data_IF_362693792960
#
_entry.id   IF_362693792960
#
_cell.length_a   1.000
_cell.length_b   1.000
_cell.length_c   1.000
_cell.angle_alpha   90.00
_cell.angle_beta   90.00
_cell.angle_gamma   90.00
#
_symmetry.space_group_name_H-M   'P 1'
#
loop_
_entity.id
_entity.type
_entity.pdbx_description
1 polymer ?
#
# COMPACT_ATOMS: atom_id res chain seq x y z
N UNK A 1 -40.52 -24.67 -14.80
CA UNK A 1 -41.12 -23.42 -15.10
C UNK A 1 -40.65 -22.41 -14.14
N UNK A 2 -40.38 -21.12 -14.42
CA UNK A 2 -40.37 -19.77 -13.86
C UNK A 2 -39.88 -19.61 -11.70
N UNK A 3 -39.20 -18.56 -12.11
CA UNK A 3 -38.82 -17.45 -12.63
C UNK A 3 -37.67 -16.41 -12.55
N UNK A 4 -36.53 -16.29 -13.21
CA UNK A 4 -35.95 -15.01 -12.62
C UNK A 4 -36.32 -13.75 -12.72
N UNK A 5 -35.71 -12.57 -11.60
CA UNK A 5 -36.06 -11.45 -11.69
C UNK A 5 -34.60 -10.59 -11.66
N UNK A 6 -34.56 -10.35 -12.56
CA UNK A 6 -33.24 -9.36 -12.98
C UNK A 6 -33.91 -7.91 -12.46
N UNK A 7 -33.30 -7.36 -11.60
CA UNK A 7 -33.36 -5.93 -10.77
C UNK A 7 -32.96 -5.34 -11.71
N UNK A 8 -33.24 -4.22 -12.68
CA UNK A 8 -33.38 -2.85 -13.35
C UNK A 8 -32.67 -1.82 -12.55
N UNK A 9 -31.46 -0.86 -13.02
CA UNK A 9 -30.72 -0.30 -12.60
C UNK A 9 -31.33 1.00 -13.13
N UNK A 10 -32.72 1.50 -12.67
CA UNK A 10 -32.93 2.73 -13.09
C UNK A 10 -33.26 4.10 -12.34
N UNK A 11 -31.67 4.71 -13.39
CA UNK A 11 -31.40 5.95 -12.97
C UNK A 11 -32.44 6.92 -12.85
N UNK A 12 -33.06 7.12 -11.95
CA UNK A 12 -34.08 8.14 -11.79
C UNK A 12 -33.27 9.28 -11.26
N UNK A 13 -33.46 10.80 -12.08
CA UNK A 13 -33.35 11.94 -11.71
C UNK A 13 -34.06 12.36 -11.25
N UNK A 14 -33.91 12.59 -9.90
CA UNK A 14 -34.62 13.13 -8.41
C UNK A 14 -34.17 14.81 -8.66
N UNK A 15 -35.51 15.14 -8.94
CA UNK A 15 -35.08 16.56 -8.08
C UNK A 15 -35.60 16.94 -6.96
N UNK A 16 -34.68 18.40 -6.71
CA UNK A 16 -33.79 18.24 -5.17
C UNK A 16 -35.71 19.12 -4.37
N UNK A 17 -36.45 18.14 -3.67
CA UNK A 17 -37.29 18.46 -2.61
C UNK A 17 -36.50 19.22 -1.74
N UNK A 18 -37.12 20.23 -0.75
CA UNK A 18 -35.37 20.97 -0.26
C UNK A 18 -35.77 20.18 1.14
N UNK A 19 -34.28 20.20 1.33
CA UNK A 19 -33.65 19.54 2.69
C UNK A 19 -34.50 20.13 4.05
N UNK A 20 -34.85 19.32 5.15
CA UNK A 20 -34.91 20.12 6.47
C UNK A 20 -34.00 20.73 7.00
N UNK A 21 -34.11 21.77 7.82
CA UNK A 21 -32.94 22.76 8.54
C UNK A 21 -32.28 21.62 9.57
N UNK A 22 -33.44 20.98 10.41
CA UNK A 22 -32.50 20.00 10.55
C UNK A 22 -31.58 18.64 10.40
N UNK A 23 -31.99 18.10 9.13
CA UNK A 23 -30.81 17.42 7.95
C UNK A 23 -30.02 18.18 8.59
N UNK A 24 -29.58 19.62 7.95
CA UNK A 24 -28.47 19.84 7.49
C UNK A 24 -27.66 20.48 8.85
N UNK A 25 -28.55 20.76 9.94
CA UNK A 25 -28.05 21.09 11.16
C UNK A 25 -27.12 19.99 11.66
N UNK A 26 -27.92 18.92 11.97
CA UNK A 26 -27.25 17.92 12.68
C UNK A 26 -26.30 17.14 11.59
N UNK A 27 -26.09 17.26 10.47
CA UNK A 27 -24.69 17.03 9.97
C UNK A 27 -23.61 17.86 10.64
N UNK A 28 -24.16 19.11 10.22
CA UNK A 28 -22.80 19.90 10.31
C UNK A 28 -21.90 20.04 12.29
N UNK A 29 -22.85 19.27 12.74
CA UNK A 29 -22.65 19.01 14.25
C UNK A 29 -22.10 17.72 14.35
N UNK A 30 -21.98 16.65 13.59
CA UNK A 30 -21.42 15.67 14.09
C UNK A 30 -20.14 15.57 12.94
N UNK A 31 -19.95 16.31 11.88
CA UNK A 31 -18.96 16.53 10.99
C UNK A 31 -17.85 17.24 12.40
N UNK A 32 -18.40 18.46 12.40
CA UNK A 32 -18.09 19.66 13.60
C UNK A 32 -16.96 18.84 14.89
N UNK A 33 -18.24 18.21 15.20
CA UNK A 33 -17.57 16.98 16.61
C UNK A 33 -16.36 16.20 16.52
N UNK A 34 -16.81 15.42 15.27
CA UNK A 34 -15.10 14.67 14.67
C UNK A 34 -14.23 15.08 14.30
N UNK A 35 -14.35 15.64 13.66
CA UNK A 35 -13.18 16.82 13.02
C UNK A 35 -12.01 17.70 13.98
N UNK A 36 -13.03 18.40 15.76
CA UNK A 36 -12.74 18.89 16.32
C UNK A 36 -12.27 18.11 17.31
N UNK A 37 -13.09 16.57 17.30
CA UNK A 37 -12.60 16.08 18.05
C UNK A 37 -12.82 15.72 19.47
N UNK A 38 -14.67 16.72 19.55
CA UNK A 38 -15.08 17.17 20.89
C UNK A 38 -16.39 16.23 20.40
N UNK A 39 -16.47 15.15 21.60
CA UNK A 39 -18.03 14.70 21.40
C UNK A 39 -19.15 15.01 21.45
N UNK A 40 -19.32 16.54 21.70
CA UNK A 40 -20.23 17.38 22.05
C UNK A 40 -21.19 16.31 22.95
N UNK A 41 -22.28 17.03 22.59
CA UNK A 41 -23.80 16.01 22.64
C UNK A 41 -24.50 15.12 21.76
N UNK A 42 -23.30 13.81 21.98
CA UNK A 42 -24.12 12.60 20.63
C UNK A 42 -24.91 12.46 20.90
N UNK A 43 -25.53 12.21 22.23
CA UNK A 43 -26.72 11.74 21.95
C UNK A 43 -27.76 12.51 21.52
N UNK A 44 -27.96 13.50 21.39
CA UNK A 44 -28.85 14.84 20.87
C UNK A 44 -28.94 14.64 19.04
N UNK A 45 -27.55 14.32 18.75
CA UNK A 45 -27.45 14.55 17.14
C UNK A 45 -27.59 12.87 16.71
N UNK A 46 -27.12 12.74 17.58
CA UNK A 46 -27.56 10.31 16.85
C UNK A 46 -28.69 10.15 16.86
N UNK A 47 -29.05 9.30 16.46
CA UNK A 47 -30.19 7.95 17.15
C UNK A 47 -29.73 7.05 18.25
N UNK A 48 -30.65 6.78 18.78
CA UNK A 48 -30.31 5.82 20.06
C UNK A 48 -29.85 4.96 19.64
N UNK A 49 -30.19 3.99 18.17
CA UNK A 49 -29.16 2.64 18.43
C UNK A 49 -27.76 3.36 17.65
N UNK A 50 -27.48 4.32 16.88
CA UNK A 50 -26.14 5.13 16.68
C UNK A 50 -25.72 5.14 18.07
N UNK A 51 -25.84 5.68 18.76
CA UNK A 51 -25.55 6.38 20.45
C UNK A 51 -24.98 4.98 21.35
N UNK A 52 -25.63 3.80 20.95
CA UNK A 52 -25.70 2.68 21.47
C UNK A 52 -23.82 1.79 20.83
N UNK A 53 -23.80 2.09 19.73
CA UNK A 53 -22.54 1.58 19.18
C UNK A 53 -21.49 2.95 18.91
N UNK A 54 -21.64 3.85 19.05
CA UNK A 54 -20.42 4.84 19.09
C UNK A 54 -20.70 5.75 20.30
N UNK A 55 -20.51 5.07 21.18
CA UNK A 55 -20.43 6.41 22.71
C UNK A 55 -19.27 7.12 22.28
N UNK A 56 -19.04 8.13 23.43
CA UNK A 56 -18.38 8.70 23.75
C UNK A 56 -16.68 8.68 23.97
N UNK A 57 -16.37 7.37 24.39
CA UNK A 57 -15.32 6.34 24.24
C UNK A 57 -14.64 5.73 22.65
N UNK A 58 -15.34 5.14 22.05
CA UNK A 58 -15.45 4.77 20.33
C UNK A 58 -15.21 5.73 19.33
N UNK A 59 -15.86 7.33 19.85
CA UNK A 59 -15.91 7.98 19.33
C UNK A 59 -14.52 8.52 19.64
N UNK A 60 -13.98 8.93 21.24
CA UNK A 60 -12.58 10.01 21.04
C UNK A 60 -11.42 8.79 20.48
N UNK A 61 -12.05 7.11 20.66
CA UNK A 61 -10.84 6.38 20.08
C UNK A 61 -10.50 6.57 18.25
N UNK A 62 -12.27 6.61 17.49
CA UNK A 62 -12.39 6.67 15.93
C UNK A 62 -11.19 8.09 16.00
N UNK A 63 -11.72 9.20 16.59
CA UNK A 63 -10.66 10.49 16.08
C UNK A 63 -9.53 10.30 16.11
N UNK A 64 -8.66 10.03 17.84
CA UNK A 64 -7.59 9.41 17.88
C UNK A 64 -6.51 8.95 16.98
N UNK A 65 -7.83 7.29 16.40
CA UNK A 65 -7.04 6.90 15.19
C UNK A 65 -7.41 7.84 13.45
N UNK A 66 -8.09 8.17 14.05
CA UNK A 66 -8.34 8.91 12.15
C UNK A 66 -6.96 10.01 12.70
N UNK A 67 -6.45 10.84 13.80
CA UNK A 67 -5.26 11.64 13.52
C UNK A 67 -3.87 11.21 13.35
N UNK A 68 -3.80 10.13 14.52
CA UNK A 68 -2.60 9.22 14.17
C UNK A 68 -2.55 8.53 12.73
N UNK A 69 -3.13 8.45 11.54
CA UNK A 69 -2.87 7.50 10.44
C UNK A 69 -2.85 8.98 8.90
N UNK A 70 -4.02 9.99 9.43
CA UNK A 70 -4.24 11.07 8.28
C UNK A 70 -3.69 12.02 8.80
N UNK A 71 -3.34 12.40 10.21
CA UNK A 71 -2.93 13.44 10.60
C UNK A 71 -3.81 14.53 11.11
N UNK A 72 -3.42 15.86 11.27
CA UNK A 72 -4.92 16.67 11.31
C UNK A 72 -5.47 17.59 10.59
N UNK A 73 -6.54 17.02 11.11
CA UNK A 73 -7.85 17.77 10.14
C UNK A 73 -7.33 19.05 9.61
N UNK A 74 -7.12 19.51 8.35
CA UNK A 74 -7.15 20.90 7.71
C UNK A 74 -8.54 21.93 7.77
N UNK A 75 -8.84 20.95 6.94
CA UNK A 75 -10.53 21.80 6.35
C UNK A 75 -11.78 21.23 5.75
N UNK A 76 -12.83 21.18 5.28
CA UNK A 76 -13.49 20.74 4.59
C UNK A 76 -13.72 21.13 3.24
N UNK A 77 -14.01 20.37 2.46
CA UNK A 77 -13.78 20.67 0.67
C UNK A 77 -15.09 20.33 0.31
N UNK A 78 -15.31 21.73 -0.77
CA UNK A 78 -16.89 21.53 -0.82
C UNK A 78 -18.00 21.30 0.01
N UNK A 79 -19.28 21.69 -0.75
CA UNK A 79 -20.22 21.60 -0.21
C UNK A 79 -20.64 20.20 0.12
N UNK A 80 -21.67 19.96 0.93
CA UNK A 80 -21.67 18.57 1.53
C UNK A 80 -22.82 17.86 0.16
N UNK A 81 -22.83 17.18 -0.36
CA UNK A 81 -23.58 16.54 -1.76
C UNK A 81 -24.68 15.67 -0.08
N UNK A 82 -26.32 15.73 -0.63
CA UNK A 82 -27.23 15.24 0.02
C UNK A 82 -27.96 14.52 -1.07
N UNK A 83 -28.02 13.14 -0.68
CA UNK A 83 -29.16 12.03 -1.34
C UNK A 83 -29.98 11.15 -0.55
N UNK A 84 -31.65 12.02 -0.79
CA UNK A 84 -32.28 11.15 -0.57
C UNK A 84 -32.57 9.66 -1.13
N UNK A 85 -32.72 8.67 -0.08
CA UNK A 85 -32.54 7.37 -0.12
C UNK A 85 -33.69 7.01 0.51
N UNK A 86 -34.98 6.38 0.48
CA UNK A 86 -35.96 5.76 0.98
C UNK A 86 -36.22 6.68 2.08
N UNK A 87 -36.08 6.29 3.56
CA UNK A 87 -36.57 7.22 4.94
C UNK A 87 -35.24 7.87 5.15
N UNK A 88 -33.89 7.79 4.51
CA UNK A 88 -32.85 8.09 4.81
C UNK A 88 -32.58 9.23 3.75
N UNK A 89 -31.41 10.50 4.36
CA UNK A 89 -30.82 10.97 3.71
C UNK A 89 -29.27 11.10 3.94
N UNK A 90 -28.83 10.40 2.55
CA UNK A 90 -27.10 10.32 2.58
C UNK A 90 -26.72 11.32 2.76
N UNK A 91 -25.83 11.73 3.74
CA UNK A 91 -24.96 13.33 3.34
C UNK A 91 -23.64 12.89 2.75
N UNK A 92 -22.25 13.33 2.30
CA UNK A 92 -21.32 12.61 1.58
C UNK A 92 -20.80 14.68 1.76
N UNK A 93 -19.11 14.60 2.38
CA UNK A 93 -18.18 15.39 2.76
C UNK A 93 -16.93 14.81 2.58
N UNK A 94 -16.26 16.13 1.37
CA UNK A 94 -14.98 15.32 1.72
C UNK A 94 -14.13 16.43 2.97
N UNK A 95 -13.17 15.89 3.12
CA UNK A 95 -12.46 16.58 4.33
C UNK A 95 -10.71 16.21 4.41
N UNK A 96 -9.63 17.33 3.89
CA UNK A 96 -8.39 17.67 4.13
C UNK A 96 -7.59 16.57 4.89
N UNK A 97 -7.22 16.51 5.18
CA UNK A 97 -5.95 16.18 6.46
C UNK A 97 -4.75 16.08 6.09
N UNK A 98 -3.80 16.01 6.70
CA UNK A 98 -1.89 16.49 6.30
C UNK A 98 -1.76 15.59 5.54
N UNK A 99 -2.20 14.40 5.50
CA UNK A 99 -1.54 12.91 5.01
C UNK A 99 -2.92 12.56 4.15
N UNK A 100 -3.92 12.72 4.37
CA UNK A 100 -4.86 12.10 3.06
C UNK A 100 -6.26 12.79 2.93
N UNK A 101 -6.53 13.15 1.78
CA UNK A 101 -8.56 12.98 1.97
C UNK A 101 -9.51 12.57 2.30
N UNK A 102 -10.25 12.50 2.91
CA UNK A 102 -11.16 11.64 3.88
C UNK A 102 -12.44 11.98 3.09
N UNK A 103 -13.44 10.49 2.48
CA UNK A 103 -14.82 11.04 2.42
C UNK A 103 -15.46 10.86 3.73
N UNK A 104 -16.28 11.25 4.19
CA UNK A 104 -17.04 11.25 5.13
C UNK A 104 -18.44 11.00 4.90
N UNK A 105 -19.16 10.03 4.90
CA UNK A 105 -20.54 9.49 5.14
C UNK A 105 -21.49 9.70 6.14
N UNK A 106 -22.59 9.79 6.36
CA UNK A 106 -23.35 10.43 7.11
C UNK A 106 -24.74 9.79 6.65
N UNK A 107 -25.39 9.04 7.58
CA UNK A 107 -27.11 8.92 6.97
C UNK A 107 -27.71 9.65 8.17
N UNK A 108 -29.11 10.14 7.75
CA UNK A 108 -29.98 11.23 8.61
C UNK A 108 -30.99 10.81 8.13
N UNK A 109 -32.10 10.24 9.34
CA UNK A 109 -33.54 10.02 9.19
C UNK A 109 -33.81 11.15 8.82
N UNK A 110 -35.19 11.17 7.54
CA UNK A 110 -35.59 12.34 7.07
C UNK A 110 -36.91 12.48 8.11
N UNK A 111 -37.48 12.21 8.96
CA UNK A 111 -38.58 11.95 9.78
C UNK A 111 -38.04 12.73 11.45
N UNK A 112 -36.93 12.68 11.64
CA UNK A 112 -36.25 12.66 13.08
C UNK A 112 -35.23 13.61 12.80
N UNK A 113 -34.63 13.95 11.46
CA UNK A 113 -33.32 14.98 11.75
C UNK A 113 -31.77 14.00 12.29
N UNK A 114 -32.34 13.18 12.99
CA UNK A 114 -31.30 12.32 13.58
C UNK A 114 -30.16 11.61 12.66
N UNK A 115 -29.12 11.15 13.07
CA UNK A 115 -27.49 10.55 12.33
C UNK A 115 -27.63 8.95 12.61
N UNK A 116 -28.01 8.25 11.94
CA UNK A 116 -28.34 6.95 12.16
C UNK A 116 -26.89 6.11 11.92
N UNK A 117 -26.45 6.75 10.89
CA UNK A 117 -24.73 6.13 10.60
C UNK A 117 -23.80 7.39 10.32
N UNK A 118 -22.59 7.35 10.94
CA UNK A 118 -21.43 7.89 10.37
C UNK A 118 -20.13 7.45 9.93
N UNK A 119 -19.67 7.48 9.03
CA UNK A 119 -17.96 6.28 8.73
C UNK A 119 -17.44 7.65 7.95
N UNK A 120 -16.13 7.04 7.43
CA UNK A 120 -15.08 7.91 6.41
C UNK A 120 -14.82 7.15 5.98
N UNK A 121 -13.80 7.01 4.63
CA UNK A 121 -13.02 6.26 4.25
C UNK A 121 -12.01 7.44 3.49
N UNK A 122 -10.82 6.87 3.62
CA UNK A 122 -9.87 7.57 2.50
C UNK A 122 -10.35 7.45 1.11
N UNK A 123 -10.07 8.82 0.39
CA UNK A 123 -9.83 9.10 -0.89
C UNK A 123 -8.27 8.74 -1.23
N UNK A 124 -8.54 8.00 -2.77
CA UNK A 124 -7.62 7.69 -3.47
C UNK A 124 -6.38 9.34 -3.34
N UNK A 125 -4.62 9.29 -3.35
CA UNK A 125 -4.08 10.34 -3.35
C UNK A 125 -4.47 11.22 -4.93
N UNK A 126 -4.11 12.16 -4.57
CA UNK A 126 -4.58 12.87 -6.31
C UNK A 126 -2.74 13.45 -6.68
N UNK A 127 -3.26 13.48 -8.10
CA UNK A 127 -1.31 13.69 -8.70
C UNK A 127 -1.02 15.00 -8.16
N UNK A 128 0.20 14.80 -7.74
CA UNK A 128 0.98 16.27 -7.49
C UNK A 128 1.77 16.91 -8.40
N UNK A 129 1.46 18.39 -8.56
CA UNK A 129 2.65 18.77 -9.95
C UNK A 129 3.63 19.70 -9.27
N UNK A 130 4.23 19.75 -9.58
CA UNK A 130 5.21 21.07 -8.95
C UNK A 130 6.81 21.39 -9.76
N UNK A 131 7.94 22.74 -9.62
CA UNK A 131 9.07 22.50 -10.65
C UNK A 131 9.63 21.75 -11.19
N UNK A 132 9.60 20.61 -10.24
CA UNK A 132 10.58 19.26 -10.55
C UNK A 132 9.82 17.80 -11.41
N UNK A 133 8.85 17.71 -11.25
CA UNK A 133 8.31 16.63 -11.55
C UNK A 133 6.61 16.92 -11.90
N UNK A 134 5.98 16.71 -12.25
CA UNK A 134 4.35 16.30 -12.26
C UNK A 134 3.98 14.75 -12.07
N UNK A 135 2.77 14.30 -11.26
CA UNK A 135 1.89 13.32 -11.74
C UNK A 135 0.71 13.04 -12.64
N UNK A 136 0.65 11.41 -13.33
CA UNK A 136 -0.68 11.29 -13.78
C UNK A 136 -1.27 10.51 -13.84
N UNK A 137 -2.27 10.14 -13.40
CA UNK A 137 -3.14 9.13 -13.06
C UNK A 137 -2.93 8.06 -14.36
N UNK A 138 -2.97 7.02 -14.15
CA UNK A 138 -3.14 5.79 -15.00
C UNK A 138 -3.60 4.63 -14.48
N UNK A 139 -3.91 3.73 -15.47
CA UNK A 139 -4.41 2.10 -15.33
C UNK A 139 -3.46 1.35 -15.78
N UNK A 140 -3.38 0.15 -14.94
CA UNK A 140 -2.87 -1.14 -15.30
C UNK A 140 -4.04 -2.11 -15.67
N UNK A 141 -3.55 -3.29 -16.08
CA UNK A 141 -5.37 -4.04 -15.88
C UNK A 141 -5.78 -3.91 -17.19
N UNK A 142 -6.41 -5.22 -17.91
CA UNK A 142 -7.33 -5.32 -18.67
C UNK A 142 -8.57 -4.91 -17.93
N UNK A 143 -9.50 -6.11 -17.76
CA UNK A 143 -10.65 -6.83 -16.77
C UNK A 143 -10.84 -5.81 -15.72
N UNK A 144 -9.31 -6.08 -14.69
CA UNK A 144 -9.53 -5.59 -13.36
C UNK A 144 -8.60 -4.56 -13.36
N UNK A 145 -8.74 -3.29 -13.79
CA UNK A 145 -8.05 -2.09 -14.31
C UNK A 145 -7.46 -1.99 -12.46
N UNK A 146 -6.50 -1.81 -12.42
CA UNK A 146 -5.38 -1.04 -11.23
C UNK A 146 -5.38 0.19 -11.25
N UNK A 147 -5.67 1.45 -10.65
CA UNK A 147 -5.41 2.83 -10.64
C UNK A 147 -3.90 2.77 -9.99
N UNK A 148 -3.00 4.05 -10.82
CA UNK A 148 -1.86 4.07 -10.64
C UNK A 148 -1.70 5.33 -10.61
N UNK A 149 -0.36 5.64 -10.48
CA UNK A 149 0.57 7.33 -11.01
C UNK A 149 1.62 6.80 -11.52
N UNK A 150 1.67 7.72 -12.56
CA UNK A 150 2.92 7.77 -13.38
C UNK A 150 3.49 9.11 -13.13
N UNK A 151 4.86 9.40 -12.45
CA UNK A 151 5.76 10.44 -11.97
C UNK A 151 6.87 10.67 -13.20
N UNK A 152 6.55 12.07 -13.73
CA UNK A 152 7.59 12.39 -15.30
C UNK A 152 8.22 13.73 -14.52
N UNK A 153 9.66 13.57 -14.47
CA UNK A 153 10.42 14.48 -14.36
C UNK A 153 9.85 15.65 -15.74
N UNK A 154 10.60 16.90 -14.79
CA UNK A 154 10.07 18.38 -15.77
C UNK A 154 11.19 18.47 -16.34
N UNK A 155 12.63 18.39 -15.54
CA UNK A 155 13.98 19.27 -15.59
C UNK A 155 15.07 18.06 -16.57
N UNK A 156 14.64 16.99 -17.45
CA UNK A 156 15.40 15.86 -17.58
C UNK A 156 15.15 15.83 -18.83
N UNK A 157 15.94 14.94 -19.87
CA UNK A 157 16.17 14.87 -21.20
C UNK A 157 15.55 13.63 -21.10
N UNK A 158 14.71 13.34 -22.62
CA UNK A 158 14.34 12.18 -22.63
C UNK A 158 14.94 10.88 -23.52
N UNK A 159 15.18 9.93 -23.16
CA UNK A 159 14.35 9.07 -23.03
C UNK A 159 14.43 9.00 -20.71
N UNK A 160 13.06 9.31 -20.36
CA UNK A 160 13.38 9.03 -18.88
C UNK A 160 13.47 7.66 -18.17
N UNK A 161 14.85 7.15 -17.43
CA UNK A 161 15.08 5.95 -16.37
C UNK A 161 13.68 6.11 -15.85
N UNK A 162 12.77 5.28 -15.57
CA UNK A 162 11.97 4.65 -14.56
C UNK A 162 11.98 3.44 -14.01
N UNK A 163 11.34 4.03 -12.69
CA UNK A 163 11.30 2.54 -12.03
C UNK A 163 10.05 2.49 -10.94
N UNK A 164 9.85 1.16 -11.73
CA UNK A 164 8.43 0.42 -11.32
C UNK A 164 8.49 0.33 -9.55
N UNK A 165 7.64 0.84 -8.46
CA UNK A 165 7.69 0.43 -7.31
C UNK A 165 6.65 -0.77 -6.82
N UNK A 166 6.82 -1.92 -6.49
CA UNK A 166 6.29 -2.92 -6.05
C UNK A 166 6.37 -3.20 -4.37
N UNK A 167 4.71 -3.20 -4.08
CA UNK A 167 4.55 -3.26 -2.28
C UNK A 167 5.35 -4.35 -1.90
N UNK A 168 5.06 -4.44 -0.48
CA UNK A 168 5.17 -5.56 0.33
C UNK A 168 4.28 -6.36 0.48
N UNK A 169 3.73 -6.99 1.99
CA UNK A 169 2.57 -7.87 1.76
C UNK A 169 1.60 -7.28 2.61
N UNK A 170 0.36 -7.67 1.66
CA UNK A 170 -1.29 -6.62 2.13
C UNK A 170 -1.49 -6.06 0.91
N UNK A 171 -3.24 -6.04 1.37
CA UNK A 171 -3.71 -4.66 0.70
C UNK A 171 -3.72 -3.25 0.45
N UNK A 172 -2.23 -2.97 -0.47
CA UNK A 172 -1.22 -1.57 -0.51
C UNK A 172 -1.91 -0.84 -1.38
N UNK A 173 -1.99 0.21 -1.10
CA UNK A 173 -2.35 1.63 -2.21
C UNK A 173 -1.26 1.38 -3.06
N UNK A 174 -0.63 2.39 -3.99
CA UNK A 174 0.04 2.68 -4.99
C UNK A 174 0.89 3.67 -4.27
N UNK A 175 0.96 4.67 -2.56
CA UNK A 175 1.99 4.95 -1.92
C UNK A 175 2.58 3.72 -0.88
N UNK A 176 1.94 2.76 -1.14
CA UNK A 176 2.37 1.91 0.05
C UNK A 176 2.32 2.33 1.73
N UNK A 177 1.17 2.91 1.80
CA UNK A 177 0.64 3.72 2.81
C UNK A 177 1.02 3.14 4.11
N UNK A 178 1.73 3.58 5.33
CA UNK A 178 1.49 2.85 6.34
C UNK A 178 1.58 3.75 7.61
N UNK A 179 -0.28 4.07 8.36
CA UNK A 179 -0.04 5.30 9.06
C UNK A 179 -0.07 6.55 8.17
N UNK A 180 0.81 7.30 8.91
CA UNK A 180 0.82 8.58 8.04
C UNK A 180 2.11 8.19 6.80
N UNK A 181 2.61 7.49 6.85
CA UNK A 181 3.87 7.22 6.13
C UNK A 181 3.32 6.47 4.48
N UNK A 182 4.30 7.35 3.90
CA UNK A 182 4.04 7.33 2.28
C UNK A 182 5.00 7.01 1.79
N UNK A 183 5.83 5.57 1.68
CA UNK A 183 7.02 5.24 0.97
C UNK A 183 7.03 5.54 -0.46
N UNK A 184 6.39 5.22 -1.01
CA UNK A 184 6.04 4.97 -2.67
C UNK A 184 6.35 6.35 -3.20
N UNK A 185 5.68 7.02 -2.06
CA UNK A 185 5.22 8.63 -2.93
C UNK A 185 6.44 9.29 -2.67
N UNK A 186 7.33 8.93 -1.34
CA UNK A 186 8.34 9.83 -0.93
C UNK A 186 9.74 9.84 -1.89
N UNK A 187 9.53 8.24 -1.86
CA UNK A 187 10.60 7.52 -3.07
C UNK A 187 10.59 8.18 -4.42
N UNK A 188 9.16 8.32 -5.05
CA UNK A 188 9.21 8.76 -6.37
C UNK A 188 9.09 10.11 -6.55
N UNK A 189 8.83 10.87 -5.54
CA UNK A 189 8.87 12.46 -5.49
C UNK A 189 10.67 12.60 -5.05
N UNK A 190 11.40 12.14 -4.31
CA UNK A 190 12.88 11.86 -4.25
C UNK A 190 13.32 11.68 -5.75
N UNK A 191 13.23 10.52 -6.37
CA UNK A 191 13.82 10.22 -7.62
C UNK A 191 13.35 11.39 -8.98
N UNK A 192 12.03 11.85 -8.18
CA UNK A 192 11.57 13.21 -9.61
C UNK A 192 12.25 14.20 -9.69
N UNK A 193 12.70 14.71 -8.52
CA UNK A 193 13.58 15.68 -8.55
C UNK A 193 14.97 15.57 -9.25
N UNK A 194 15.22 14.31 -8.77
CA UNK A 194 16.65 13.94 -9.59
C UNK A 194 16.50 13.55 -10.83
N UNK A 195 15.45 13.18 -11.74
CA UNK A 195 15.62 13.23 -13.23
C UNK A 195 14.78 12.17 -13.51
N UNK A 196 14.08 10.99 -12.49
CA UNK A 196 14.31 9.79 -12.78
C UNK A 196 12.64 9.52 -12.72
N UNK A 197 12.17 8.98 -13.75
CA UNK A 197 10.48 8.74 -13.70
C UNK A 197 9.90 7.47 -12.74
N UNK A 198 8.53 7.37 -12.15
CA UNK A 198 8.17 6.47 -11.49
C UNK A 198 6.76 5.69 -12.14
N UNK A 199 6.88 4.51 -11.51
CA UNK A 199 4.95 4.00 -12.01
C UNK A 199 5.18 3.50 -10.36
N UNK A 200 3.60 3.64 -10.05
CA UNK A 200 3.10 3.19 -8.63
C UNK A 200 1.58 2.80 -8.85
N UNK A 201 1.09 2.18 -8.02
CA UNK A 201 -0.38 1.12 -8.61
C UNK A 201 -0.81 0.75 -7.53
N UNK A 202 -2.49 0.84 -7.17
CA UNK A 202 -2.84 0.26 -6.33
C UNK A 202 -2.54 -2.01 -6.38
N UNK A 203 -2.35 -2.10 -5.28
CA UNK A 203 -2.86 -3.71 -5.38
C UNK A 203 -3.75 -3.53 -5.36
N UNK A 204 -3.99 -5.26 -6.78
CA UNK A 204 -5.44 -5.72 -6.46
C UNK A 204 -6.29 -6.60 -5.34
N UNK A 205 -5.42 -7.01 -4.04
CA UNK A 205 -6.06 -7.16 -2.97
C UNK A 205 -6.45 -6.02 -2.54
N UNK A 206 -5.97 -4.97 -2.73
CA UNK A 206 -6.96 -3.58 -2.32
C UNK A 206 -8.08 -3.33 -3.24
N UNK A 207 -7.96 -3.07 -4.33
CA UNK A 207 -8.83 -2.86 -4.77
C UNK A 207 -10.09 -3.67 -4.92
N UNK A 208 -9.92 -4.74 -5.26
CA UNK A 208 -10.84 -6.45 -5.65
C UNK A 208 -10.59 -7.26 -4.33
N UNK A 209 -10.31 -6.47 -3.36
CA UNK A 209 -10.45 -7.37 -1.89
C UNK A 209 -11.77 -8.81 -2.13
N UNK A 210 -13.00 -8.56 -2.41
CA UNK A 210 -13.85 -8.99 -2.89
C UNK A 210 -14.39 -9.85 -3.97
N UNK A 211 -14.14 -9.23 -4.96
CA UNK A 211 -13.82 -10.51 -6.22
C UNK A 211 -12.43 -11.56 -5.81
N UNK A 212 -11.38 -11.08 -5.25
CA UNK A 212 -10.12 -12.28 -4.54
C UNK A 212 -10.60 -13.10 -4.44
N UNK A 213 -11.21 -12.69 -2.64
CA UNK A 213 -12.31 -13.55 -1.72
C UNK A 213 -12.89 -14.87 -2.71
N UNK A 214 -13.48 -14.37 -3.69
CA UNK A 214 -14.08 -15.19 -4.50
C UNK A 214 -13.55 -15.90 -5.23
N UNK A 215 -12.52 -16.15 -5.76
CA UNK A 215 -11.33 -16.98 -6.44
C UNK A 215 -11.51 -18.43 -5.93
N UNK A 216 -11.55 -19.01 -6.55
CA UNK A 216 -11.54 -20.79 -5.95
C UNK A 216 -9.62 -21.13 -6.05
N UNK A 217 -9.38 -20.23 -7.17
CA UNK A 217 -7.39 -20.55 -7.03
C UNK A 217 -6.92 -18.91 -7.39
N UNK A 218 -6.31 -18.65 -6.32
CA UNK A 218 -5.00 -17.11 -6.27
C UNK A 218 -4.15 -17.31 -5.66
N UNK A 219 -2.75 -16.87 -6.23
CA UNK A 219 -1.46 -17.24 -5.98
C UNK A 219 -0.50 -15.96 -5.99
N UNK A 220 0.55 -16.06 -5.33
CA UNK A 220 1.69 -14.82 -5.87
C UNK A 220 2.04 -14.33 -7.31
N UNK A 221 1.70 -15.37 -8.33
CA UNK A 221 1.54 -14.58 -9.24
C UNK A 221 0.09 -13.60 -9.80
N UNK A 222 -1.04 -14.24 -8.98
CA UNK A 222 -2.16 -13.65 -9.22
C UNK A 222 -1.90 -11.91 -8.25
N UNK A 223 -1.26 -11.97 -7.17
CA UNK A 223 -1.24 -11.06 -6.38
C UNK A 223 -0.58 -9.79 -6.49
N UNK A 224 0.56 -9.78 -7.33
CA UNK A 224 2.18 -9.31 -7.31
C UNK A 224 3.10 -9.56 -8.85
N UNK A 225 3.61 -10.80 -8.76
CA UNK A 225 4.28 -10.96 -10.16
C UNK A 225 3.67 -10.38 -11.61
N UNK A 226 2.40 -10.68 -11.84
CA UNK A 226 1.62 -10.22 -13.38
C UNK A 226 1.16 -8.79 -13.61
N UNK A 227 1.01 -7.92 -12.10
CA UNK A 227 0.67 -7.35 -11.95
C UNK A 227 2.16 -6.02 -12.12
N UNK A 228 3.21 -6.96 -11.35
CA UNK A 228 4.32 -6.07 -11.79
C UNK A 228 4.83 -6.14 -13.09
N UNK A 229 4.74 -7.57 -13.90
CA UNK A 229 5.07 -7.58 -15.43
C UNK A 229 4.12 -6.63 -16.19
N UNK A 230 3.06 -6.17 -16.26
CA UNK A 230 2.00 -5.71 -16.76
C UNK A 230 2.17 -4.03 -16.27
N UNK A 231 2.90 -3.83 -15.31
CA UNK A 231 3.43 -2.20 -14.92
C UNK A 231 5.06 -2.18 -15.72
N UNK A 232 5.76 -2.82 -15.54
CA UNK A 232 6.41 -2.85 -16.56
C UNK A 232 6.40 -2.64 -18.67
N UNK A 233 5.23 -3.27 -18.57
CA UNK A 233 4.72 -3.52 -20.15
C UNK A 233 4.81 -2.16 -20.21
N UNK A 234 3.07 -1.72 -18.86
CA UNK A 234 2.58 -0.23 -19.18
C UNK A 234 4.07 0.73 -19.16
N UNK A 235 4.92 1.09 -18.44
CA UNK A 235 5.92 1.88 -18.78
C UNK A 235 6.94 1.55 -20.01
N UNK A 236 7.02 0.28 -20.73
CA UNK A 236 7.78 0.54 -21.92
C UNK A 236 6.68 0.89 -22.80
N UNK A 237 5.79 1.11 -23.13
CA UNK A 237 4.63 1.54 -24.08
C UNK A 237 4.26 2.70 -24.14
N UNK A 238 4.83 3.38 -22.57
CA UNK A 238 4.80 4.85 -22.69
C UNK A 238 5.56 5.70 -23.67
N UNK A 239 5.07 6.82 -24.62
CA UNK A 239 6.41 7.50 -25.53
C UNK A 239 7.37 7.60 -25.07
N UNK A 240 7.47 8.27 -23.90
CA UNK A 240 8.22 9.60 -22.92
C UNK A 240 9.15 8.39 -22.17
N UNK A 241 9.06 7.30 -22.17
CA UNK A 241 9.71 6.44 -21.50
C UNK A 241 10.27 4.90 -22.61
N UNK A 242 9.55 5.20 -23.40
CA UNK A 242 10.13 4.69 -25.13
C UNK A 242 11.43 4.34 -25.03
N UNK A 243 12.12 3.07 -25.00
CA UNK A 243 13.86 2.96 -25.31
C UNK A 243 14.26 3.41 -23.93
N UNK A 244 13.97 3.99 -22.93
CA UNK A 244 14.30 4.09 -21.68
C UNK A 244 14.95 3.02 -20.69
N UNK A 245 15.74 2.85 -20.28
CA UNK A 245 16.46 1.70 -19.28
C UNK A 245 15.25 1.71 -18.04
N UNK A 246 14.47 0.53 -17.61
CA UNK A 246 13.51 0.82 -17.09
C UNK A 246 14.18 -0.14 -15.53
N UNK A 247 13.27 -0.18 -14.46
CA UNK A 247 14.14 -0.77 -13.05
C UNK A 247 12.81 -1.02 -12.54
N UNK A 248 13.03 -2.07 -11.73
CA UNK A 248 11.89 -2.39 -11.01
C UNK A 248 12.30 -2.66 -9.05
N UNK A 249 11.98 -1.88 -8.22
CA UNK A 249 12.36 -1.90 -6.69
C UNK A 249 10.87 -2.57 -6.38
N UNK A 250 11.27 -3.74 -5.91
CA UNK A 250 10.55 -4.27 -4.76
C UNK A 250 10.82 -3.90 -3.45
N UNK A 251 9.59 -3.93 -2.43
CA UNK A 251 9.69 -3.77 -1.07
C UNK A 251 9.35 -4.64 -0.66
N UNK A 252 10.03 -5.70 0.76
CA UNK A 252 9.66 -6.43 1.45
C UNK A 252 8.77 -7.96 0.56
N UNK A 253 7.55 -8.68 0.38
CA UNK A 253 7.45 -9.06 -0.42
C UNK A 253 7.36 -9.06 -1.64
N UNK A 254 7.06 -8.05 -2.60
CA UNK A 254 7.66 -7.55 -3.83
C UNK A 254 9.05 -7.94 -4.20
N UNK A 255 9.99 -7.27 -3.18
CA UNK A 255 11.14 -7.98 -3.15
C UNK A 255 11.22 -8.99 -3.29
N UNK A 256 11.02 -9.86 -2.39
CA UNK A 256 11.36 -11.50 -2.41
C UNK A 256 10.32 -11.74 -3.77
N UNK A 257 9.66 -11.25 -4.52
CA UNK A 257 8.86 -12.13 -5.69
C UNK A 257 10.03 -11.45 -6.97
N UNK A 258 11.02 -10.95 -6.56
CA UNK A 258 11.79 -10.13 -7.74
C UNK A 258 12.63 -11.75 -8.45
N UNK A 259 12.59 -12.28 -8.32
CA UNK A 259 13.29 -13.67 -9.16
C UNK A 259 12.61 -14.09 -10.11
N UNK A 260 10.95 -14.46 -9.33
CA UNK A 260 9.88 -15.05 -10.10
C UNK A 260 9.48 -13.90 -11.20
N UNK A 261 9.33 -12.48 -11.27
CA UNK A 261 9.38 -11.53 -11.87
C UNK A 261 9.71 -11.45 -13.17
N UNK A 262 11.30 -11.69 -12.64
CA UNK A 262 12.85 -11.55 -13.91
C UNK A 262 12.15 -12.96 -14.84
N UNK A 263 11.78 -14.19 -14.28
CA UNK A 263 11.74 -14.82 -14.90
C UNK A 263 10.43 -14.79 -15.86
N UNK A 264 9.69 -13.84 -16.15
CA UNK A 264 8.35 -13.36 -16.58
C UNK A 264 8.54 -12.30 -17.78
N UNK A 265 9.80 -11.61 -17.77
CA UNK A 265 10.37 -10.44 -18.72
C UNK A 265 11.46 -10.18 -18.53
N UNK A 266 12.41 -9.63 -19.29
CA UNK A 266 13.42 -9.45 -19.33
C UNK A 266 13.66 -7.50 -19.88
N UNK A 267 12.67 -7.20 -19.54
CA UNK A 267 12.41 -5.52 -19.83
C UNK A 267 13.54 -4.76 -18.63
N UNK A 268 13.74 -4.93 -17.22
CA UNK A 268 14.15 -4.24 -16.55
C UNK A 268 16.03 -4.21 -16.94
N UNK A 269 16.43 -2.91 -16.78
CA UNK A 269 17.83 -3.00 -17.13
C UNK A 269 18.58 -3.07 -15.16
N UNK A 270 17.57 -3.82 -14.68
CA UNK A 270 18.34 -3.25 -13.14
C UNK A 270 17.43 -3.51 -12.07
N UNK A 271 17.54 -4.30 -11.00
CA UNK A 271 16.58 -4.58 -9.45
C UNK A 271 17.43 -3.96 -8.75
N UNK A 272 15.99 -3.34 -7.65
CA UNK A 272 16.39 -2.96 -6.47
C UNK A 272 15.43 -3.75 -5.50
N UNK A 273 16.11 -4.13 -4.42
CA UNK A 273 15.87 -4.72 -3.32
C UNK A 273 15.75 -4.11 -2.10
N UNK A 274 14.64 -3.73 -1.50
CA UNK A 274 14.28 -2.61 -0.37
C UNK A 274 13.90 -3.80 0.74
N UNK A 275 14.68 -3.98 1.76
CA UNK A 275 14.26 -4.81 3.14
C UNK A 275 13.66 -5.96 2.76
N UNK A 276 14.62 -6.77 1.91
CA UNK A 276 13.86 -7.86 1.62
C UNK A 276 13.83 -9.64 1.83
N UNK A 277 12.66 -10.17 2.50
CA UNK A 277 13.10 -11.06 2.90
C UNK A 277 14.13 -12.23 2.09
N UNK A 278 15.14 -12.63 2.95
CA UNK A 278 15.60 -14.26 1.94
C UNK A 278 15.21 -15.55 2.56
N UNK A 279 14.53 -15.39 3.57
CA UNK A 279 13.98 -16.78 4.40
C UNK A 279 12.85 -17.16 3.35
N UNK A 280 12.07 -18.34 3.94
CA UNK A 280 11.14 -18.85 3.58
C UNK A 280 9.96 -17.99 4.57
N UNK A 281 8.82 -17.66 4.04
CA UNK A 281 7.43 -17.08 4.71
C UNK A 281 7.53 -17.32 6.56
N UNK A 282 7.35 -18.21 6.37
CA UNK A 282 7.08 -19.35 7.76
C UNK A 282 7.80 -18.91 8.96
N UNK A 283 9.57 -18.90 8.45
CA UNK A 283 10.78 -18.54 9.15
C UNK A 283 10.84 -17.32 9.37
N UNK A 284 10.44 -16.10 8.52
CA UNK A 284 10.35 -14.62 8.76
C UNK A 284 9.36 -14.86 9.67
N UNK A 285 8.32 -15.14 9.83
CA UNK A 285 6.95 -14.83 10.63
C UNK A 285 7.44 -15.14 12.19
N UNK A 286 7.86 -16.47 12.34
CA UNK A 286 8.51 -17.01 13.37
C UNK A 286 9.74 -16.01 14.22
N UNK A 287 10.53 -15.19 13.19
CA UNK A 287 11.58 -14.20 13.64
C UNK A 287 10.98 -13.24 14.08
N UNK A 288 10.18 -12.31 13.31
CA UNK A 288 8.88 -11.31 13.61
C UNK A 288 8.28 -11.33 14.97
N UNK A 289 7.75 -12.54 15.24
CA UNK A 289 6.78 -12.97 16.18
C UNK A 289 7.69 -12.91 17.45
N UNK A 290 8.83 -14.21 17.40
CA UNK A 290 9.89 -13.90 18.19
C UNK A 290 10.46 -12.54 18.91
N UNK A 291 10.78 -11.73 18.03
CA UNK A 291 11.16 -10.15 18.62
C UNK A 291 9.94 -9.24 18.93
N UNK A 292 8.78 -9.38 17.93
CA UNK A 292 7.72 -8.80 19.08
C UNK A 292 7.31 -8.79 20.62
N UNK A 293 7.21 -10.35 21.08
CA UNK A 293 7.01 -11.20 22.17
C UNK A 293 8.24 -10.54 22.86
N UNK A 294 9.66 -10.67 22.39
CA UNK A 294 10.41 -10.22 23.78
C UNK A 294 10.65 -9.18 23.81
N UNK A 295 9.95 -8.01 22.78
CA UNK A 295 10.28 -6.37 23.17
C UNK A 295 8.89 -5.73 23.50
N UNK A 296 7.92 -6.65 23.73
CA UNK A 296 6.63 -6.30 24.43
C UNK A 296 6.88 -6.32 26.11
N UNK A 297 7.00 -5.51 26.63
CA UNK A 297 6.77 -5.42 28.06
C UNK A 297 5.48 -5.41 28.52
N UNK A 298 4.30 -5.22 27.92
CA UNK A 298 3.23 -5.21 28.70
C UNK A 298 2.28 -6.70 28.40
N UNK A 299 3.30 -7.47 28.07
CA UNK A 299 2.73 -9.05 27.82
C UNK A 299 3.44 -9.79 28.85
N UNK A 300 2.25 -10.53 29.88
CA UNK A 300 2.98 -11.49 30.69
C UNK A 300 3.44 -13.00 30.14
N UNK A 301 4.71 -13.36 30.22
CA UNK A 301 5.37 -14.75 29.81
C UNK A 301 4.71 -15.54 29.35
N UNK A 302 3.65 -15.87 30.49
CA UNK A 302 2.55 -17.10 30.06
C UNK A 302 1.77 -16.44 28.66
N UNK A 303 1.05 -15.06 28.48
CA UNK A 303 0.61 -14.66 27.10
C UNK A 303 1.64 -14.70 25.75
N UNK A 304 2.70 -14.30 26.63
CA UNK A 304 3.95 -14.58 25.03
C UNK A 304 4.05 -15.83 24.62
N UNK A 305 4.07 -17.20 25.56
CA UNK A 305 3.73 -18.20 24.99
C UNK A 305 2.61 -18.95 24.24
N UNK A 306 1.87 -18.32 24.85
CA UNK A 306 0.38 -18.57 24.06
C UNK A 306 0.48 -18.13 22.49
N UNK A 307 0.69 -16.59 22.42
CA UNK A 307 0.93 -16.05 20.97
C UNK A 307 1.84 -16.68 20.09
N UNK A 308 3.10 -17.12 20.90
CA UNK A 308 3.59 -18.29 19.62
C UNK A 308 3.16 -19.53 19.91
N UNK A 309 2.48 -20.05 20.44
CA UNK A 309 1.98 -21.06 19.91
C UNK A 309 0.65 -20.73 18.99
N UNK A 310 -0.01 -19.63 19.12
CA UNK A 310 -1.18 -19.47 18.15
C UNK A 310 -0.90 -19.37 16.97
N UNK A 311 0.88 -18.71 16.88
CA UNK A 311 1.87 -19.02 15.30
C UNK A 311 1.80 -20.13 14.73
N UNK A 312 2.58 -21.28 15.53
CA UNK A 312 2.87 -22.39 15.11
C UNK A 312 1.93 -23.09 15.09
N UNK A 313 0.19 -22.80 15.64
CA UNK A 313 -0.87 -23.54 15.19
C UNK A 313 -1.03 -23.18 13.94
N UNK A 314 -1.54 -21.66 13.77
CA UNK A 314 -1.68 -21.28 12.44
C UNK A 314 -0.96 -21.74 11.28
N UNK A 315 0.75 -21.68 11.58
CA UNK A 315 1.68 -22.28 10.25
C UNK A 315 0.89 -23.67 10.21
N UNK A 316 0.96 -24.49 11.13
CA UNK A 316 0.48 -25.74 10.75
C UNK A 316 -0.89 -26.10 10.09
N UNK A 317 -2.01 -25.29 10.63
CA UNK A 317 -2.99 -25.97 10.36
C UNK A 317 -3.88 -24.62 9.19
N UNK A 318 -2.80 -24.01 9.16
CA UNK A 318 -3.84 -22.79 7.97
C UNK A 318 -4.03 -23.31 6.52
N UNK A 319 -3.09 -24.11 6.23
CA UNK A 319 -3.37 -24.60 4.58
C UNK A 319 -4.84 -25.28 4.65
N UNK A 320 -5.01 -26.08 6.22
CA UNK A 320 -6.19 -26.53 6.10
C UNK A 320 -7.70 -25.98 5.97
N UNK A 321 -7.13 -24.88 7.56
CA UNK A 321 -8.40 -24.14 7.52
C UNK A 321 -8.56 -22.65 6.73
N UNK A 322 -7.72 -22.54 5.46
CA UNK A 322 -7.64 -21.54 4.67
C UNK A 322 -7.87 -20.30 5.22
N UNK A 323 -6.93 -20.18 6.43
CA UNK A 323 -6.57 -18.42 7.06
C UNK A 323 -5.35 -18.62 7.47
N UNK A 324 -4.91 -16.95 7.24
CA UNK A 324 -3.60 -16.23 7.61
C UNK A 324 -3.69 -15.22 8.62
N UNK A 325 -3.57 -15.03 9.48
CA UNK A 325 -3.68 -14.41 11.00
C UNK A 325 -5.09 -14.15 10.76
N UNK A 326 -6.05 -15.24 10.62
CA UNK A 326 -7.59 -15.15 10.67
C UNK A 326 -8.12 -14.44 9.58
N UNK A 327 -7.84 -14.14 8.51
CA UNK A 327 -8.11 -13.56 7.09
C UNK A 327 -8.36 -15.14 5.96
N UNK A 328 -9.23 -14.91 5.61
CA UNK A 328 -9.51 -16.41 4.81
C UNK A 328 -8.38 -16.16 3.32
N UNK A 329 -7.71 -16.91 2.90
CA UNK A 329 -6.95 -17.22 1.97
C UNK A 329 -7.38 -18.37 1.12
N UNK A 330 -7.17 -18.57 -0.09
CA UNK A 330 -7.10 -19.86 -0.58
C UNK A 330 -5.51 -21.19 -0.74
N UNK A 331 -6.51 -21.83 -0.62
CA UNK A 331 -5.33 -23.08 -0.04
C UNK A 331 -4.03 -22.96 -1.14
N UNK A 332 -3.92 -22.34 -2.45
CA UNK A 332 -3.46 -22.54 -3.11
C UNK A 332 -2.06 -21.28 -2.95
N UNK A 333 -2.86 -19.77 -2.81
CA UNK A 333 -2.23 -18.92 -2.40
C UNK A 333 -1.50 -19.38 -1.01
N UNK A 334 -1.62 -19.84 -0.16
CA UNK A 334 -1.17 -20.88 1.01
C UNK A 334 -0.24 -21.35 0.90
N UNK A 335 -0.23 -22.48 -0.54
CA UNK A 335 0.96 -22.92 -0.26
C UNK A 335 1.94 -22.34 -1.28
N UNK A 336 1.68 -21.50 -2.19
CA UNK A 336 2.48 -20.81 -2.93
C UNK A 336 3.33 -20.07 -2.25
N UNK A 337 2.67 -19.12 -1.29
CA UNK A 337 3.67 -18.67 -0.16
C UNK A 337 4.70 -18.77 0.76
N UNK A 338 3.92 -19.97 1.34
CA UNK A 338 4.99 -20.66 2.52
C UNK A 338 5.60 -21.89 1.45
N UNK A 339 5.28 -22.12 0.47
CA UNK A 339 6.61 -22.99 -0.17
C UNK A 339 8.04 -22.38 -1.23
N UNK A 340 7.90 -20.78 -1.25
CA UNK A 340 8.41 -20.18 -2.07
C UNK A 340 10.10 -20.07 -1.55
N UNK A 341 10.88 -20.34 -2.21
CA UNK A 341 12.32 -19.96 -1.72
C UNK A 341 12.87 -18.87 -2.44
N UNK A 342 12.87 -17.67 -2.16
CA UNK A 342 13.40 -16.36 -3.56
C UNK A 342 15.61 -16.84 -3.16
N UNK A 343 15.66 -17.30 -2.44
CA UNK A 343 17.15 -17.58 -2.98
C UNK A 343 17.45 -18.63 -3.91
N UNK A 344 16.65 -19.15 -4.13
CA UNK A 344 16.78 -20.23 -4.77
C UNK A 344 16.94 -20.04 -6.46
N UNK A 345 16.39 -18.87 -6.22
CA UNK A 345 15.41 -18.16 -8.20
C UNK A 345 16.73 -17.06 -8.13
N UNK A 346 17.40 -16.92 -6.89
CA UNK A 346 18.48 -15.38 -7.83
C UNK A 346 19.05 -15.85 -8.97
N UNK A 347 19.15 -16.94 -9.53
CA UNK A 347 20.16 -17.08 -10.91
C UNK A 347 19.25 -16.56 -11.59
N UNK A 348 17.93 -16.33 -11.54
CA UNK A 348 17.01 -15.72 -12.82
C UNK A 348 17.22 -13.90 -12.57
N UNK A 349 17.83 -13.32 -11.82
CA UNK A 349 18.19 -12.15 -12.17
C UNK A 349 19.56 -11.99 -12.73
N UNK A 350 19.31 -11.35 -13.73
CA UNK A 350 20.70 -11.65 -14.92
C UNK A 350 21.31 -9.62 -14.77
N UNK A 351 20.58 -9.30 -14.46
CA UNK A 351 20.98 -7.61 -14.87
C UNK A 351 21.38 -6.93 -12.98
N UNK A 352 22.53 -5.65 -13.11
CA UNK A 352 22.36 -5.07 -11.71
C UNK A 352 21.29 -5.28 -11.16
N UNK A 353 21.99 -5.41 -9.49
CA UNK A 353 21.03 -5.53 -8.55
C UNK A 353 21.42 -4.57 -7.65
N UNK A 354 20.86 -4.20 -6.55
CA UNK A 354 20.93 -3.29 -5.21
C UNK A 354 20.45 -3.80 -4.33
N UNK A 355 20.77 -3.97 -3.22
CA UNK A 355 19.83 -4.65 -2.32
C UNK A 355 20.56 -3.14 -1.35
N UNK A 356 19.62 -2.97 -0.32
CA UNK A 356 19.16 -2.00 0.70
C UNK A 356 18.65 -2.73 2.20
N UNK A 357 19.23 -2.33 2.81
CA UNK A 357 19.01 -3.00 4.36
C UNK A 357 18.67 -2.15 5.65
N UNK A 358 17.55 -1.70 6.03
CA UNK A 358 17.98 -1.50 7.61
C UNK A 358 18.11 -2.14 8.06
N UNK A 359 19.42 -1.23 9.33
CA UNK A 359 19.77 -2.22 10.83
C UNK A 359 19.21 -2.41 11.88
N UNK A 360 17.96 -1.45 11.69
CA UNK A 360 17.37 -1.73 12.71
C UNK A 360 15.82 -2.66 12.37
N UNK A 361 15.72 -2.78 11.20
CA UNK A 361 14.51 -3.45 10.57
C UNK A 361 14.31 -4.94 11.58
N UNK A 362 12.92 -4.87 12.23
CA UNK A 362 12.95 -6.24 12.50
C UNK A 362 11.80 -7.37 11.77
N UNK A 363 11.33 -6.59 10.68
CA UNK A 363 10.48 -7.22 9.66
C UNK A 363 11.70 -8.25 9.08
N UNK A 364 12.46 -8.03 8.66
CA UNK A 364 13.76 -8.19 7.57
C UNK A 364 14.79 -8.21 8.22
N UNK A 365 15.12 -8.95 8.61
CA UNK A 365 16.59 -8.61 9.64
C UNK A 365 17.85 -8.36 8.92
N UNK A 366 18.70 -7.88 9.49
CA UNK A 366 20.44 -8.18 8.86
C UNK A 366 20.82 -9.53 8.38
N UNK A 367 20.23 -10.81 8.92
CA UNK A 367 20.21 -12.14 8.85
C UNK A 367 19.74 -12.03 6.95
N UNK A 368 18.06 -11.52 6.99
CA UNK A 368 18.10 -11.99 5.23
C UNK A 368 19.02 -11.25 4.32
N UNK A 369 19.32 -10.05 4.44
CA UNK A 369 20.59 -9.05 3.81
C UNK A 369 21.67 -9.73 3.99
N UNK A 370 22.32 -10.66 5.28
CA UNK A 370 23.30 -11.40 5.04
C UNK A 370 23.32 -12.75 4.24
N UNK A 371 22.06 -13.48 4.26
CA UNK A 371 21.39 -14.69 3.21
C UNK A 371 21.63 -14.43 1.76
N UNK A 372 20.97 -13.12 1.32
CA UNK A 372 21.07 -12.66 0.09
C UNK A 372 22.95 -12.18 -0.41
N UNK A 373 23.19 -11.47 0.42
CA UNK A 373 24.86 -11.36 0.88
C UNK A 373 25.81 -12.29 -0.09
N UNK A 374 25.40 -13.58 0.94
CA UNK A 374 26.39 -15.25 0.93
C UNK A 374 25.62 -15.72 -0.34
N UNK A 375 24.52 -15.66 -1.18
CA UNK A 375 24.13 -16.07 -2.11
C UNK A 375 24.63 -15.71 -3.52
N UNK A 376 24.89 -14.06 -3.41
CA UNK A 376 25.32 -13.75 -4.62
C UNK A 376 27.14 -12.99 -4.49
N UNK A 377 27.67 -13.93 -3.45
CA UNK A 377 28.80 -13.20 -2.76
C UNK A 377 30.03 -13.46 -4.38
N UNK A 378 29.73 -13.98 -5.37
CA UNK A 378 30.56 -13.87 -6.18
C UNK A 378 30.36 -12.93 -7.81
N UNK A 379 28.95 -12.15 -7.32
CA UNK A 379 28.01 -11.89 -8.47
C UNK A 379 28.64 -10.48 -8.26
N UNK A 380 29.79 -10.20 -9.33
CA UNK A 380 29.66 -8.41 -9.05
C UNK A 380 28.99 -7.47 -9.99
N UNK A 381 27.47 -8.03 -10.24
CA UNK A 381 26.59 -7.08 -10.77
C UNK A 381 25.90 -6.57 -9.29
N UNK A 382 25.86 -7.20 -8.16
CA UNK A 382 24.98 -7.26 -6.64
C UNK A 382 25.90 -6.31 -6.18
N UNK A 383 25.21 -4.96 -5.74
CA UNK A 383 25.23 -4.17 -4.47
C UNK A 383 24.76 -4.23 -3.31
N UNK A 384 25.53 -4.38 -2.42
CA UNK A 384 24.68 -4.51 -0.85
C UNK A 384 25.16 -3.33 -0.10
N UNK A 385 24.16 -2.87 0.29
CA UNK A 385 23.89 -1.00 1.34
C UNK A 385 23.51 -1.69 2.65
N UNK A 386 24.09 -1.32 4.00
CA UNK A 386 23.22 -1.68 5.19
C UNK A 386 23.13 -0.28 5.84
N UNK A 387 22.09 -0.06 6.13
CA UNK A 387 22.19 1.84 7.02
C UNK A 387 21.45 1.19 8.25
N UNK A 388 22.45 1.36 9.01
CA UNK A 388 22.45 1.02 10.91
C UNK A 388 21.40 1.82 11.67
N UNK A 389 20.95 2.73 11.26
CA UNK A 389 19.59 3.74 12.11
C UNK A 389 18.16 3.51 11.46
N UNK A 390 18.42 2.78 9.91
CA UNK A 390 17.33 3.05 9.45
C UNK A 390 16.06 1.36 9.60
N UNK A 391 15.19 2.03 9.38
CA UNK A 391 13.87 0.94 10.30
C UNK A 391 13.69 0.19 8.96
N UNK A 392 12.50 -1.01 8.63
CA UNK A 392 11.74 -1.37 7.21
C UNK A 392 11.20 -0.63 6.15
N UNK A 393 10.93 0.64 6.73
CA UNK A 393 10.52 1.82 5.82
C UNK A 393 11.38 2.59 5.46
N UNK A 394 12.92 1.99 5.48
CA UNK A 394 13.76 3.25 5.30
C UNK A 394 14.19 4.37 5.76
N UNK A 395 13.40 4.48 7.08
CA UNK A 395 13.51 5.69 8.18
C UNK A 395 14.23 5.42 9.28
N UNK A 396 14.75 6.56 9.55
CA UNK A 396 15.57 6.85 10.55
C UNK A 396 14.91 6.64 11.88
N UNK A 397 15.76 5.87 12.76
CA UNK A 397 15.23 6.42 14.46
C UNK A 397 16.32 6.00 15.31
N UNK A 398 16.00 5.65 16.51
CA UNK A 398 16.92 5.65 17.59
C UNK A 398 16.61 4.14 18.23
N UNK A 399 15.55 3.97 18.85
CA UNK A 399 15.34 2.95 19.68
C UNK A 399 15.39 1.81 18.88
N UNK A 400 14.49 0.18 19.84
CA UNK A 400 14.37 -0.70 19.29
C UNK A 400 13.01 -0.56 17.99
N UNK A 401 13.11 -0.95 16.96
CA UNK A 401 11.80 -0.72 15.52
C UNK A 401 10.78 -1.39 16.58
N UNK A 402 9.64 -0.83 16.31
CA UNK A 402 8.37 -1.44 16.82
C UNK A 402 7.49 -1.28 16.43
N UNK A 403 6.01 -1.90 15.88
CA UNK A 403 5.30 -1.39 14.93
C UNK A 403 4.87 0.09 14.85
N UNK A 404 4.82 0.73 16.48
CA UNK A 404 4.36 1.99 16.74
C UNK A 404 4.74 2.87 15.89
N UNK A 405 6.21 2.70 15.96
CA UNK A 405 7.04 3.96 14.99
C UNK A 405 6.36 4.03 14.45
N UNK A 406 5.73 2.92 13.26
CA UNK A 406 5.26 3.64 12.14
C UNK A 406 3.47 4.34 12.18
N UNK A 407 3.62 4.72 13.52
CA UNK A 407 2.29 5.52 13.49
C UNK A 407 3.07 7.07 13.79
N UNK A 408 4.10 7.09 13.62
CA UNK A 408 4.66 8.38 13.70
C UNK A 408 5.06 8.84 12.02
N UNK A 409 5.01 10.15 11.62
CA UNK A 409 5.22 10.81 10.84
C UNK A 409 7.24 10.89 10.34
N UNK A 410 7.85 10.47 9.57
CA UNK A 410 9.19 10.26 9.68
C UNK A 410 9.53 10.17 8.13
N UNK A 411 10.51 10.99 7.35
CA UNK A 411 10.76 10.96 5.85
C UNK A 411 11.73 9.76 6.00
N UNK A 412 11.36 9.13 4.38
CA UNK A 412 11.95 7.59 3.58
C UNK A 412 13.87 8.98 3.84
N UNK A 413 14.99 7.90 4.28
CA UNK A 413 16.20 8.55 3.92
C UNK A 413 16.43 9.25 3.11
N UNK A 414 16.67 10.17 3.11
CA UNK A 414 17.43 11.11 1.88
C UNK A 414 18.53 10.26 1.42
N UNK A 415 19.42 9.73 2.25
CA UNK A 415 20.74 8.77 2.04
C UNK A 415 19.90 7.31 1.15
N UNK A 416 19.19 6.96 1.41
CA UNK A 416 18.58 5.76 0.73
C UNK A 416 18.14 5.81 -0.87
N UNK A 417 17.36 7.21 -0.52
CA UNK A 417 16.59 7.33 -1.90
C UNK A 417 18.26 8.22 -2.59
N UNK A 418 19.08 8.68 -2.47
CA UNK A 418 20.31 8.98 -3.58
C UNK A 418 20.57 7.70 -3.92
N UNK A 419 21.34 6.49 -2.81
CA UNK A 419 21.77 5.66 -3.18
C UNK A 419 20.94 4.73 -4.48
N UNK A 420 19.50 4.64 -4.06
CA UNK A 420 18.90 4.42 -5.60
C UNK A 420 18.75 5.03 -6.62
N UNK A 421 19.11 6.50 -6.49
CA UNK A 421 19.28 7.28 -7.80
C UNK A 421 20.60 7.08 -8.31
N UNK A 422 21.44 7.21 -7.84
CA UNK A 422 22.86 6.59 -8.32
C UNK A 422 22.54 5.75 -8.84
N UNK A 423 22.35 4.55 -8.25
CA UNK A 423 22.55 3.13 -8.40
C UNK A 423 21.41 3.22 -10.50
N UNK A 424 20.69 3.74 -10.29
CA UNK A 424 19.62 3.77 -11.72
C UNK A 424 20.37 4.82 -12.72
N UNK A 425 20.96 5.76 -12.61
CA UNK A 425 22.14 6.29 -13.21
C UNK A 425 23.07 5.77 -13.62
N UNK A 426 23.44 5.21 -12.99
CA UNK A 426 25.25 4.62 -13.59
C UNK A 426 24.55 2.99 -14.34
N UNK A 427 23.79 2.78 -14.26
CA UNK A 427 22.88 1.52 -14.84
C UNK A 427 22.29 1.80 -16.26
N UNK A 428 21.76 3.33 -15.98
CA UNK A 428 21.00 4.29 -17.78
C UNK A 428 22.19 4.28 -18.59
N UNK A 429 23.20 4.30 -18.15
CA UNK A 429 24.63 4.51 -18.69
C UNK A 429 25.35 3.85 -19.77
N UNK A 430 24.99 2.29 -19.29
CA UNK A 430 25.37 1.00 -19.91
C UNK A 430 24.62 0.51 -21.02
N UNK A 431 23.75 0.91 -21.21
CA UNK A 431 22.91 0.61 -22.82
C UNK A 431 22.48 1.48 -23.40
N UNK A 432 23.60 2.30 -23.88
CA UNK A 432 23.53 3.29 -25.04
C UNK A 432 25.16 2.90 -25.99
N UNK A 433 25.30 1.25 -25.81
CA UNK A 433 26.39 0.68 -26.79
C UNK A 433 25.10 0.01 -27.78
N UNK A 434 25.96 -0.22 -28.69
CA UNK A 434 24.88 -0.36 -29.71
C UNK A 434 23.92 -2.37 -29.72
N UNK A 435 23.37 -2.00 -29.76
CA UNK A 435 22.04 -3.14 -29.90
C UNK A 435 22.26 -4.66 -30.56
N UNK A 436 22.71 -5.61 -29.41
CA UNK A 436 23.31 -6.96 -30.34
C UNK A 436 22.17 -7.22 -31.62
N UNK A 437 23.02 -6.95 -32.94
CA UNK A 437 22.34 -7.09 -34.36
C UNK A 437 21.12 -8.28 -33.98
N UNK A 438 20.37 -8.21 -34.60
CA UNK A 438 19.16 -9.39 -34.72
C UNK A 438 19.79 -10.44 -35.68
N UNK A 439 19.08 -11.72 -34.53
CA UNK A 439 19.49 -12.93 -35.47
C UNK A 439 18.95 -12.83 -37.25
N UNK A 440 19.65 -13.11 -37.78
CA UNK A 440 19.33 -13.31 -38.86
C UNK A 440 18.27 -14.35 -39.82
N UNK A 441 17.61 -14.27 -40.43
CA UNK A 441 15.98 -15.01 -40.56
C UNK A 441 16.49 -16.59 -40.91
#
# INVERSE_FOLDING_TARGET
>A
MKKYIVLFLLVLSCLPGSLSAYEVSNWEKMIRMFTKGDPGDLARVATQTLAKVLDEKRFAAAVADSRLRYGKFLQLEGPPEFVRQNEMTRVTQRARYEYASLLFTCFVEQKSGLVAGFFYKSLPPEPVENETFREEEVSLGGEWPLPGILLIPKNAKQPYPCVILVHGSGPQDRNAAVGPNRIFEEIAHALGKEGIASLRYDKRTKIYSRKVRKQTVFTLDDETVDDAVEALGKAASDPRLRNAPLFLLGHSLGGMLIPRIAQRTSLPAGYIFLAVPARKMAELYRAQTRYLLANNPGLTEARKKELAAELEEMLSTGEKTGRLFGQPVQKSYWNDLFGYDPVNFIGNVKCPMLFLQGGRDYQVTADDFNLWKNALKNNPKATFILYDDLNHLMQKGREKSMPEEYLRKEPVSGKATGDIAAFIRKNSLRKTGPLPAEPSP
#
